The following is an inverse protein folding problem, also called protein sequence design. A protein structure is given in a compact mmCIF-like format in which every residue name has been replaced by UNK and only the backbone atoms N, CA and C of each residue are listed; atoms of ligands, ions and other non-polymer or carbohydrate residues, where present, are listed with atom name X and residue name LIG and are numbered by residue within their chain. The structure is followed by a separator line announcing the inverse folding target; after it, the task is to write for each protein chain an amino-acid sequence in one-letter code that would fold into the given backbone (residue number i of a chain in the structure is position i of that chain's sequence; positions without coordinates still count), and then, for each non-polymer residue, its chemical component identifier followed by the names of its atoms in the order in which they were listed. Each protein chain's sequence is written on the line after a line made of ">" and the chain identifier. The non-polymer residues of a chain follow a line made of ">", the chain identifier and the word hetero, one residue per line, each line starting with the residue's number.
data_IF_389768614975
#
_entry.id   IF_389768614975
#
_cell.length_a   1.000
_cell.length_b   1.000
_cell.length_c   1.000
_cell.angle_alpha   90.00
_cell.angle_beta   90.00
_cell.angle_gamma   90.00
#
_symmetry.space_group_name_H-M   'P 1'
#
loop_
_entity.id
_entity.type
_entity.pdbx_description
1 polymer ?
#
# COMPACT_ATOMS: atom_id res chain seq x y z
N UNK A 1 -14.79 19.19 6.06
CA UNK A 1 -13.61 18.13 5.96
C UNK A 1 -14.47 16.77 5.27
N UNK A 2 -15.67 16.73 5.77
CA UNK A 2 -16.41 15.47 5.53
C UNK A 2 -16.73 15.35 4.11
N UNK A 3 -17.17 17.05 3.68
CA UNK A 3 -17.70 16.97 2.22
C UNK A 3 -16.27 16.64 1.26
N UNK A 4 -14.95 17.02 1.82
CA UNK A 4 -14.46 17.12 0.78
C UNK A 4 -13.80 15.03 0.41
N UNK A 5 -13.74 14.69 2.30
CA UNK A 5 -13.44 12.87 1.94
C UNK A 5 -14.53 12.50 1.02
N UNK A 6 -15.67 12.63 1.02
CA UNK A 6 -16.87 12.41 0.31
C UNK A 6 -16.42 12.52 -1.18
N UNK A 7 -16.48 13.58 -1.52
CA UNK A 7 -15.84 14.25 -2.49
C UNK A 7 -14.53 12.96 -3.88
N UNK A 8 -13.52 13.20 -2.76
CA UNK A 8 -12.14 12.26 -3.30
C UNK A 8 -13.13 10.70 -3.50
N UNK A 9 -13.96 10.29 -2.42
CA UNK A 9 -14.46 8.87 -2.27
C UNK A 9 -14.88 8.62 -3.96
N UNK A 10 -16.13 9.68 -4.07
CA UNK A 10 -16.83 9.41 -5.31
C UNK A 10 -15.70 9.62 -6.53
N UNK A 11 -14.74 10.40 -6.27
CA UNK A 11 -13.98 10.22 -7.56
C UNK A 11 -12.87 9.44 -7.74
N UNK A 12 -12.21 8.85 -6.66
CA UNK A 12 -11.88 7.24 -6.78
C UNK A 12 -13.09 6.23 -7.67
N UNK A 13 -14.16 6.32 -6.97
CA UNK A 13 -15.55 5.88 -7.65
C UNK A 13 -15.55 6.12 -9.37
N UNK A 14 -15.10 6.83 -9.98
CA UNK A 14 -14.63 7.21 -11.12
C UNK A 14 -14.80 6.04 -12.11
N UNK A 15 -15.76 5.69 -13.32
CA UNK A 15 -16.30 4.73 -14.21
C UNK A 15 -14.93 4.09 -14.40
N UNK A 16 -13.54 4.77 -14.93
CA UNK A 16 -12.55 4.11 -15.54
C UNK A 16 -11.53 3.55 -14.61
N UNK A 17 -11.19 4.06 -13.33
CA UNK A 17 -10.54 3.85 -12.59
C UNK A 17 -11.25 2.96 -11.96
N UNK A 18 -12.47 2.87 -11.27
CA UNK A 18 -12.56 1.54 -10.76
C UNK A 18 -12.53 0.13 -11.28
N UNK A 19 -12.51 0.17 -12.84
CA UNK A 19 -12.17 -0.71 -13.45
C UNK A 19 -11.01 -1.46 -13.61
N UNK A 20 -10.15 -0.35 -13.53
CA UNK A 20 -8.58 -0.60 -13.65
C UNK A 20 -8.57 -1.27 -11.86
N UNK A 21 -9.05 -0.53 -11.04
CA UNK A 21 -9.23 -1.45 -9.42
C UNK A 21 -9.26 -2.55 -9.62
N UNK A 22 -10.73 -2.98 -10.04
CA UNK A 22 -11.45 -4.17 -9.94
C UNK A 22 -10.95 -5.15 -10.36
N UNK A 23 -10.02 -4.77 -11.48
CA UNK A 23 -9.22 -5.54 -12.13
C UNK A 23 -7.88 -5.86 -11.68
N UNK A 24 -7.77 -5.05 -11.11
CA UNK A 24 -6.24 -5.70 -9.90
C UNK A 24 -6.55 -6.09 -8.93
N UNK A 25 -7.51 -6.43 -7.90
CA UNK A 25 -8.14 -6.55 -7.01
C UNK A 25 -8.95 -8.16 -7.55
N UNK A 26 -9.31 -8.57 -8.24
CA UNK A 26 -9.37 -9.67 -8.54
C UNK A 26 -8.76 -10.23 -9.24
N UNK A 27 -7.31 -9.88 -9.46
CA UNK A 27 -6.22 -10.55 -10.16
C UNK A 27 -5.73 -11.33 -9.34
N UNK A 28 -5.35 -11.50 -8.01
CA UNK A 28 -5.12 -12.07 -6.85
C UNK A 28 -6.12 -13.61 -6.45
N UNK A 29 -7.04 -13.49 -6.75
CA UNK A 29 -8.34 -14.16 -6.39
C UNK A 29 -8.25 -15.30 -7.49
N UNK A 30 -7.99 -14.96 -8.74
CA UNK A 30 -7.48 -15.63 -9.86
C UNK A 30 -6.24 -16.20 -9.76
N UNK A 31 -5.17 -15.87 -9.33
CA UNK A 31 -4.04 -16.26 -9.43
C UNK A 31 -3.93 -17.40 -8.38
N UNK A 32 -4.63 -17.38 -6.93
CA UNK A 32 -4.60 -18.09 -6.00
C UNK A 32 -5.60 -19.58 -6.52
N UNK A 33 -7.27 -19.36 -6.91
CA UNK A 33 -7.81 -19.91 -7.91
C UNK A 33 -7.27 -20.51 -9.04
N UNK A 34 -6.39 -20.41 -9.81
CA UNK A 34 -5.36 -21.11 -10.74
C UNK A 34 -4.36 -21.94 -9.67
N UNK A 35 -3.66 -21.76 -8.65
CA UNK A 35 -2.75 -22.49 -8.09
C UNK A 35 -3.49 -23.12 -7.26
N UNK A 36 -5.08 -23.79 -7.08
CA UNK A 36 -5.56 -24.23 -6.24
C UNK A 36 -5.94 -25.26 -7.33
N UNK A 37 -6.99 -25.28 -8.08
CA UNK A 37 -7.39 -26.10 -9.48
C UNK A 37 -6.23 -26.35 -9.88
N UNK A 38 -5.37 -26.14 -9.95
CA UNK A 38 -3.81 -26.65 -10.77
C UNK A 38 -3.94 -27.94 -9.35
N UNK A 39 -4.55 -28.43 -8.50
CA UNK A 39 -3.65 -29.15 -7.21
C UNK A 39 -2.50 -28.85 -6.75
N UNK A 40 -1.97 -27.72 -6.85
CA UNK A 40 -0.65 -27.10 -6.11
C UNK A 40 -0.44 -26.79 -4.64
N UNK A 41 -1.75 -27.65 -3.98
CA UNK A 41 -1.88 -28.68 -2.36
C UNK A 41 -2.23 -30.08 -1.98
N UNK A 42 -2.64 -30.33 -3.41
CA UNK A 42 -2.89 -31.64 -2.98
C UNK A 42 -1.93 -32.92 -2.97
N UNK A 43 -0.45 -32.90 -3.14
CA UNK A 43 0.25 -33.14 -2.81
C UNK A 43 1.26 -32.77 -1.75
N UNK A 44 0.74 -31.55 -1.10
CA UNK A 44 1.87 -31.21 0.09
C UNK A 44 1.32 -31.78 1.26
N UNK A 45 2.20 -32.18 2.42
CA UNK A 45 1.38 -32.46 4.26
C UNK A 45 0.73 -30.83 4.29
N UNK A 46 -0.46 -31.55 4.80
CA UNK A 46 -1.39 -30.40 5.11
C UNK A 46 -1.00 -29.37 6.17
N UNK A 47 0.17 -29.12 7.04
CA UNK A 47 0.75 -28.04 7.54
C UNK A 47 2.31 -27.14 6.20
N UNK A 48 2.37 -28.19 5.58
CA UNK A 48 3.32 -26.91 4.50
C UNK A 48 2.49 -26.36 3.68
N UNK A 49 1.43 -27.16 3.20
CA UNK A 49 0.24 -26.13 2.32
C UNK A 49 -0.08 -25.07 2.19
N UNK A 50 -0.13 -24.75 3.82
CA UNK A 50 -0.73 -23.64 4.59
C UNK A 50 0.33 -22.48 4.81
N UNK A 51 1.36 -23.26 4.81
CA UNK A 51 2.73 -21.90 4.97
C UNK A 51 2.62 -21.16 4.15
N UNK A 52 2.63 -22.01 2.87
CA UNK A 52 3.26 -21.29 1.20
C UNK A 52 2.11 -20.78 1.34
N UNK A 53 1.00 -21.05 1.43
CA UNK A 53 -0.42 -20.39 1.17
C UNK A 53 -0.01 -18.97 1.78
N UNK A 54 0.49 -19.01 2.72
CA UNK A 54 0.09 -17.85 3.67
C UNK A 54 1.20 -16.95 3.07
N UNK A 55 2.55 -17.14 3.17
CA UNK A 55 3.30 -16.87 2.62
C UNK A 55 2.86 -15.96 1.00
N UNK A 56 1.96 -16.40 -0.16
CA UNK A 56 1.66 -16.13 -1.23
C UNK A 56 0.97 -14.95 -0.89
N UNK A 57 -0.01 -15.48 0.07
CA UNK A 57 -1.03 -14.13 0.53
C UNK A 57 -0.37 -12.77 0.97
N UNK A 58 0.56 -13.05 1.89
CA UNK A 58 1.31 -11.73 1.97
C UNK A 58 2.34 -11.45 1.10
N UNK A 59 2.70 -12.05 -0.05
CA UNK A 59 3.36 -11.27 -1.33
C UNK A 59 2.44 -10.80 -1.99
N UNK A 60 1.13 -11.15 -2.01
CA UNK A 60 0.47 -10.68 -3.08
C UNK A 60 -0.61 -9.89 -2.79
N UNK A 61 -0.95 -9.27 -1.52
CA UNK A 61 -1.94 -8.61 -0.94
C UNK A 61 -1.19 -7.39 -0.43
N UNK A 62 -0.44 -7.30 1.02
CA UNK A 62 0.53 -6.38 1.54
C UNK A 62 1.65 -5.82 0.61
N UNK A 63 1.96 -6.74 0.00
CA UNK A 63 3.87 -6.49 -0.56
C UNK A 63 3.14 -6.00 -2.22
N UNK A 64 2.70 -6.59 -3.10
CA UNK A 64 2.20 -6.15 -4.39
C UNK A 64 0.86 -5.76 -4.46
N UNK A 65 0.11 -5.90 -4.10
CA UNK A 65 -0.84 -4.89 -4.11
C UNK A 65 -1.25 -3.42 -3.86
N UNK A 66 -1.09 -3.30 -2.46
CA UNK A 66 -0.72 -2.19 -1.66
C UNK A 66 0.31 -1.27 -2.09
N UNK A 67 1.34 -1.55 -2.98
CA UNK A 67 2.06 -0.93 -3.55
C UNK A 67 1.24 -0.57 -4.78
N UNK A 68 0.77 -0.90 -5.53
CA UNK A 68 0.50 -0.82 -6.88
C UNK A 68 -0.63 0.14 -6.96
N UNK A 69 -1.41 0.08 -5.81
CA UNK A 69 -2.71 0.49 -5.98
C UNK A 69 -2.77 1.73 -5.25
N UNK A 70 -1.45 2.13 -3.92
CA UNK A 70 -1.06 3.23 -3.68
C UNK A 70 -0.63 3.76 -4.57
N UNK A 71 0.03 3.45 -5.58
CA UNK A 71 1.15 3.89 -6.47
C UNK A 71 0.03 4.95 -7.20
N UNK A 72 -0.68 3.87 -7.71
CA UNK A 72 -2.15 4.77 -8.71
C UNK A 72 -2.72 5.39 -8.36
N UNK A 73 -3.10 5.87 -6.84
CA UNK A 73 -3.88 6.89 -5.86
C UNK A 73 -3.00 7.43 -5.22
N UNK A 74 -2.57 7.44 -4.77
CA UNK A 74 -1.29 8.41 -3.93
C UNK A 74 -0.31 9.20 -4.86
N UNK A 75 0.26 8.33 -6.12
CA UNK A 75 0.58 9.40 -6.87
C UNK A 75 0.46 10.17 -7.78
N UNK A 76 -0.78 9.90 -8.18
CA UNK A 76 -1.98 10.64 -8.78
C UNK A 76 -3.00 11.70 -7.76
N UNK A 77 -2.63 11.80 -6.52
CA UNK A 77 -3.61 12.25 -5.46
C UNK A 77 -3.58 13.60 -5.49
N UNK A 78 -2.62 14.61 -6.25
CA UNK A 78 -2.15 15.95 -6.22
C UNK A 78 -1.66 15.83 -7.84
N UNK A 79 -0.81 15.42 -8.18
CA UNK A 79 -0.39 15.63 -9.65
C UNK A 79 -1.20 15.72 -10.61
N UNK A 80 -2.76 15.50 -10.27
CA UNK A 80 -4.15 16.20 -11.57
C UNK A 80 -4.09 17.62 -10.90
N UNK A 81 -4.19 17.57 -10.10
CA UNK A 81 -4.88 19.53 -9.45
C UNK A 81 -3.61 20.45 -10.13
N UNK A 82 -2.23 19.71 -9.37
CA UNK A 82 -1.31 20.57 -9.90
C UNK A 82 -0.98 20.49 -11.19
N UNK A 83 -1.03 19.73 -12.54
CA UNK A 83 -0.73 19.93 -13.79
C UNK A 83 -2.22 20.82 -14.30
N UNK A 84 -3.69 20.28 -13.44
CA UNK A 84 -5.05 21.46 -14.26
C UNK A 84 -4.87 22.67 -13.51
N UNK A 85 -3.64 23.15 -12.28
CA UNK A 85 -3.85 24.43 -12.10
C UNK A 85 -4.83 24.34 -11.26
N UNK A 86 -5.82 23.73 -11.24
CA UNK A 86 -6.97 24.00 -10.43
C UNK A 86 -6.83 24.11 -8.76
N UNK A 87 -5.35 23.73 -8.38
CA UNK A 87 -4.83 24.04 -6.56
C UNK A 87 -4.96 25.74 -6.43
N UNK A 88 -5.03 26.48 -7.53
CA UNK A 88 -5.04 28.26 -7.58
C UNK A 88 -6.48 28.30 -7.22
N UNK A 89 -7.45 27.81 -8.32
CA UNK A 89 -8.83 28.02 -8.05
C UNK A 89 -9.40 27.42 -6.55
N UNK A 90 -8.45 26.40 -6.28
CA UNK A 90 -9.15 25.86 -4.40
C UNK A 90 -8.59 27.20 -3.97
N UNK A 91 -7.97 27.94 -3.87
CA UNK A 91 -7.33 29.17 -3.05
C UNK A 91 -8.23 29.89 -2.78
N UNK A 92 -9.04 30.63 -4.17
CA UNK A 92 -10.07 31.63 -3.48
C UNK A 92 -10.62 31.41 -2.29
N UNK A 93 -10.83 30.16 -2.14
CA UNK A 93 -11.94 29.80 -0.85
C UNK A 93 -10.48 29.66 0.20
N UNK A 94 -11.13 30.09 1.10
CA UNK A 94 -9.65 29.92 2.54
C UNK A 94 -9.68 28.98 3.13
N UNK A 95 -9.34 27.51 2.20
CA UNK A 95 -8.87 26.85 2.81
C UNK A 95 -7.50 26.40 2.86
N UNK A 96 -6.55 25.93 4.03
CA UNK A 96 -5.24 25.95 4.09
C UNK A 96 -4.89 24.53 3.75
N UNK A 97 -3.53 24.71 2.88
CA UNK A 97 -3.27 23.77 1.87
C UNK A 97 -2.87 22.07 2.62
N UNK A 98 -2.23 22.19 3.59
CA UNK A 98 -2.19 21.08 4.37
C UNK A 98 -3.60 20.02 4.61
N UNK A 99 -4.65 20.86 4.92
CA UNK A 99 -6.22 20.48 5.36
C UNK A 99 -6.24 19.79 3.85
N UNK A 100 -6.21 20.42 2.57
CA UNK A 100 -6.27 19.29 1.41
C UNK A 100 -5.61 18.01 0.98
N UNK A 101 -4.38 18.35 1.50
CA UNK A 101 -3.61 16.97 1.43
C UNK A 101 -4.24 16.12 2.40
N UNK A 102 -4.24 16.16 3.86
CA UNK A 102 -4.31 15.58 4.76
C UNK A 102 -5.92 14.97 5.25
N UNK A 103 -6.79 15.57 4.01
CA UNK A 103 -7.76 15.24 3.82
C UNK A 103 -8.38 14.22 2.78
N UNK A 104 -7.32 14.66 1.20
CA UNK A 104 -7.38 13.42 0.61
C UNK A 104 -6.89 12.18 0.84
N UNK A 105 -5.89 12.53 1.34
CA UNK A 105 -4.80 11.50 2.39
C UNK A 105 -5.60 10.43 2.68
N UNK A 106 -6.06 10.97 4.09
CA UNK A 106 -7.11 10.16 4.74
C UNK A 106 -8.51 9.15 4.16
N UNK A 107 -9.12 9.99 3.12
CA UNK A 107 -9.99 9.59 1.92
C UNK A 107 -9.18 8.40 1.62
N UNK A 108 -8.09 8.28 0.79
CA UNK A 108 -7.59 7.32 0.03
C UNK A 108 -7.17 6.45 0.48
N UNK A 109 -6.51 6.43 1.52
CA UNK A 109 -5.74 5.37 2.44
C UNK A 109 -7.03 4.73 3.37
N UNK A 110 -8.02 5.15 3.52
CA UNK A 110 -8.87 4.50 4.21
C UNK A 110 -10.11 3.69 3.49
N UNK A 111 -10.08 4.42 2.26
CA UNK A 111 -11.09 3.93 1.15
C UNK A 111 -10.07 2.64 0.58
N UNK A 112 -8.55 2.74 0.00
CA UNK A 112 -8.05 1.55 -0.31
C UNK A 112 -7.49 0.46 0.45
N UNK A 113 -7.44 0.74 2.01
CA UNK A 113 -7.37 -0.34 3.24
C UNK A 113 -8.89 -1.46 3.25
N UNK A 114 -10.00 -0.09 3.05
CA UNK A 114 -11.29 -1.35 3.04
C UNK A 114 -11.38 -1.61 1.97
N UNK A 115 -10.89 -1.27 0.55
CA UNK A 115 -11.25 -2.25 -0.74
C UNK A 115 -10.27 -3.76 -0.71
N UNK A 116 -9.14 -3.30 -0.25
CA UNK A 116 -7.68 -4.41 -0.32
C UNK A 116 -8.61 -5.25 1.25
N UNK A 117 -8.83 -5.05 1.95
CA UNK A 117 -9.07 -5.61 2.71
C UNK A 117 -10.46 -6.72 2.56
N UNK A 118 -11.65 -6.39 2.00
CA UNK A 118 -12.55 -6.68 1.29
C UNK A 118 -12.45 -7.58 0.24
N UNK A 119 -11.27 -7.28 -0.26
CA UNK A 119 -10.96 -8.02 -1.59
C UNK A 119 -10.13 -9.20 -1.00
N UNK A 120 -9.22 -9.63 -0.27
CA UNK A 120 -8.73 -10.00 0.74
C UNK A 120 -9.52 -11.01 1.61
N UNK A 121 -10.87 -10.82 2.06
CA UNK A 121 -11.56 -11.23 2.59
C UNK A 121 -12.70 -12.25 1.42
N UNK A 122 -12.74 -11.47 0.89
CA UNK A 122 -13.66 -12.52 -0.59
C UNK A 122 -12.71 -13.78 -0.77
N UNK A 123 -11.60 -13.34 -1.19
CA UNK A 123 -10.32 -14.74 -1.34
C UNK A 123 -10.19 -15.50 -0.41
N UNK A 124 -10.41 -15.34 1.06
CA UNK A 124 -10.81 -16.11 2.19
C UNK A 124 -11.78 -16.82 1.78
N UNK A 125 -13.13 -16.03 1.61
CA UNK A 125 -14.65 -16.69 1.56
C UNK A 125 -14.66 -17.60 0.57
N UNK A 126 -14.07 -17.46 -0.83
CA UNK A 126 -14.43 -17.66 -2.16
C UNK A 126 -13.21 -19.25 -1.93
N UNK A 127 -12.68 -19.48 -1.33
CA UNK A 127 -11.94 -20.62 -1.72
C UNK A 127 -11.26 -21.61 0.07
N UNK A 128 -12.55 -21.49 0.76
CA UNK A 128 -12.83 -21.98 1.86
C UNK A 128 -11.44 -22.36 2.65
N UNK A 129 -10.05 -21.55 2.58
CA UNK A 129 -9.37 -21.63 3.29
C UNK A 129 -8.87 -22.02 4.71
N UNK A 130 -8.19 -23.23 5.34
CA UNK A 130 -8.16 -23.28 6.34
C UNK A 130 -7.17 -22.51 7.26
N UNK A 131 -7.45 -21.07 6.94
CA UNK A 131 -6.52 -20.46 7.54
C UNK A 131 -7.64 -19.73 8.69
N UNK A 132 -6.41 -19.92 9.58
CA UNK A 132 -7.08 -19.58 11.40
C UNK A 132 -7.20 -17.88 11.52
N UNK A 133 -8.35 -17.67 12.22
CA UNK A 133 -8.92 -15.96 12.52
C UNK A 133 -7.30 -15.01 12.54
N UNK A 134 -6.38 -15.86 13.26
CA UNK A 134 -5.20 -15.39 13.27
C UNK A 134 -4.29 -14.59 12.23
N UNK A 135 -4.26 -15.14 11.23
CA UNK A 135 -3.75 -15.00 9.98
C UNK A 135 -4.26 -14.01 9.47
N UNK A 136 -5.85 -14.10 9.21
CA UNK A 136 -7.03 -12.77 8.62
C UNK A 136 -6.47 -11.77 9.57
N UNK A 137 -6.33 -11.39 10.33
CA UNK A 137 -6.21 -10.21 11.51
C UNK A 137 -4.48 -9.74 11.02
N UNK A 138 -3.70 -10.49 10.98
CA UNK A 138 -2.51 -10.46 10.67
C UNK A 138 -2.17 -9.68 9.59
N UNK A 139 -2.77 -10.35 8.20
CA UNK A 139 -2.89 -9.85 6.97
C UNK A 139 -3.55 -8.36 6.97
N UNK A 140 -4.87 -8.42 7.31
CA UNK A 140 -5.65 -6.89 7.58
C UNK A 140 -4.28 -6.17 7.86
N UNK A 141 -4.30 -6.21 9.64
CA UNK A 141 -3.19 -5.26 9.62
C UNK A 141 -2.05 -4.74 9.27
N UNK A 142 -1.01 -6.06 8.76
CA UNK A 142 -0.09 -5.35 7.74
C UNK A 142 -1.30 -4.50 6.14
N UNK A 143 -1.92 -4.68 5.85
CA UNK A 143 -2.61 -4.53 5.03
C UNK A 143 -3.24 -2.54 4.84
N UNK A 144 -3.35 -2.87 6.21
CA UNK A 144 -3.56 -1.26 6.35
C UNK A 144 -2.56 -0.45 6.81
N UNK A 145 -1.40 -0.90 7.84
CA UNK A 145 -0.25 -0.26 7.52
C UNK A 145 0.37 0.12 6.11
N UNK A 146 0.36 -0.61 5.53
CA UNK A 146 1.03 -0.55 4.19
C UNK A 146 0.01 0.40 3.35
N UNK A 147 -1.23 0.27 2.80
CA UNK A 147 -1.93 1.44 2.55
C UNK A 147 -1.73 2.46 3.02
N UNK A 148 -1.80 2.60 4.20
CA UNK A 148 -1.29 4.39 4.89
C UNK A 148 0.37 4.23 4.82
N UNK A 149 1.27 4.25 4.66
CA UNK A 149 2.40 3.86 4.32
C UNK A 149 2.71 4.21 3.08
N UNK A 150 2.37 3.37 2.20
CA UNK A 150 2.97 3.70 0.66
C UNK A 150 1.88 4.73 0.24
N UNK A 151 0.67 5.05 0.44
CA UNK A 151 0.03 6.45 -0.08
C UNK A 151 0.63 7.63 0.87
N UNK A 152 1.49 7.44 1.76
CA UNK A 152 2.35 8.38 2.13
C UNK A 152 3.53 8.75 1.07
N UNK A 153 3.63 7.67 0.75
CA UNK A 153 5.20 8.13 -0.01
C UNK A 153 4.98 8.34 -1.16
N UNK A 154 4.10 7.50 -1.80
CA UNK A 154 3.93 7.87 -3.48
C UNK A 154 2.81 9.46 -3.55
N UNK A 155 2.69 10.03 -2.28
CA UNK A 155 1.90 11.29 -2.07
C UNK A 155 3.00 11.79 -2.53
N UNK A 156 4.01 12.13 -1.30
CA UNK A 156 5.50 12.66 -1.28
C UNK A 156 6.21 12.97 -2.47
N UNK A 157 6.33 11.54 -3.69
CA UNK A 157 7.04 11.66 -4.50
C UNK A 157 6.09 12.20 -5.44
N UNK A 158 4.57 11.83 -6.13
CA UNK A 158 3.82 12.98 -6.53
C UNK A 158 3.66 14.77 -6.30
N UNK A 159 4.03 14.74 -5.45
CA UNK A 159 4.38 16.33 -5.26
C UNK A 159 5.78 16.74 -5.65
N UNK A 160 6.71 15.80 -5.62
CA UNK A 160 8.41 16.23 -5.82
C UNK A 160 8.22 16.44 -7.39
N UNK A 161 7.87 15.41 -7.89
CA UNK A 161 7.73 15.16 -9.10
C UNK A 161 6.34 15.24 -10.30
N UNK A 162 5.51 15.89 -10.36
CA UNK A 162 4.34 16.06 -10.84
C UNK A 162 3.82 15.38 -12.08
N UNK A 163 4.67 15.90 -12.86
CA UNK A 163 4.84 15.60 -14.57
C UNK A 163 4.86 14.14 -15.01
N UNK A 164 5.84 13.70 -14.17
CA UNK A 164 6.26 11.97 -13.57
C UNK A 164 5.88 11.04 -12.61
N UNK A 165 5.08 11.33 -11.77
CA UNK A 165 4.66 10.83 -10.65
C UNK A 165 4.32 9.62 -10.61
N UNK A 166 3.65 8.62 -11.49
CA UNK A 166 3.45 7.09 -11.92
C UNK A 166 4.90 6.74 -12.25
N UNK A 167 6.16 7.38 -13.58
CA UNK A 167 7.05 6.30 -13.79
C UNK A 167 7.92 6.49 -12.54
N UNK A 168 7.90 7.36 -11.82
CA UNK A 168 9.01 7.81 -10.82
C UNK A 168 8.23 6.98 -9.39
N UNK A 169 7.10 6.70 -9.03
CA UNK A 169 6.46 5.50 -8.36
C UNK A 169 6.94 4.24 -8.46
N UNK A 170 6.58 4.07 -9.76
CA UNK A 170 6.90 2.53 -11.20
C UNK A 170 8.41 2.45 -10.15
N UNK A 171 9.48 3.50 -10.92
CA UNK A 171 10.87 2.96 -10.33
C UNK A 171 11.14 3.05 -8.85
N UNK A 172 10.42 3.75 -7.69
CA UNK A 172 10.52 3.77 -6.33
C UNK A 172 10.06 2.02 -6.11
N UNK A 173 8.27 1.75 -6.45
CA UNK A 173 8.23 0.31 -5.72
C UNK A 173 9.26 -0.77 -6.61
N UNK A 174 9.61 -0.93 -7.68
CA UNK A 174 10.17 -2.28 -8.07
C UNK A 174 11.71 -2.13 -7.73
N UNK A 175 12.52 -0.82 -7.70
CA UNK A 175 14.05 -0.82 -6.96
C UNK A 175 14.17 -0.70 -5.45
N UNK A 176 13.08 -0.27 -4.73
CA UNK A 176 13.29 -0.37 -3.02
C UNK A 176 12.34 -1.27 -2.19
N UNK A 177 11.18 -1.75 -2.85
CA UNK A 177 10.40 -2.46 -2.73
C UNK A 177 10.24 -4.06 -2.57
N UNK A 178 10.35 -4.49 -4.64
CA UNK A 178 10.79 -5.37 -5.14
C UNK A 178 12.16 -5.79 -4.90
N UNK A 179 13.19 -5.27 -5.60
CA UNK A 179 14.43 -5.70 -5.24
C UNK A 179 15.01 -5.64 -3.89
N UNK A 180 14.91 -4.47 -3.43
CA UNK A 180 15.49 -4.37 -1.90
C UNK A 180 14.60 -5.22 -1.19
N UNK A 181 13.85 -5.51 -0.60
CA UNK A 181 13.52 -6.29 -0.07
C UNK A 181 13.44 -7.67 -0.05
N UNK A 182 13.66 -8.58 -1.72
CA UNK A 182 13.98 -9.98 -1.62
C UNK A 182 15.34 -10.17 -0.87
N UNK A 183 16.38 -9.01 -0.76
CA UNK A 183 17.99 -9.25 -0.77
C UNK A 183 17.74 -9.32 1.01
N UNK A 184 18.17 -10.76 1.84
CA UNK A 184 18.31 -10.66 3.15
C UNK A 184 20.20 -9.89 3.32
N UNK A 185 20.18 -8.53 3.33
CA UNK A 185 20.64 -8.15 4.31
C UNK A 185 20.54 -6.68 4.56
N UNK A 186 20.91 -6.13 6.06
CA UNK A 186 20.46 -4.96 6.59
C UNK A 186 19.90 -3.90 5.70
N UNK A 187 20.37 -4.04 4.79
CA UNK A 187 19.42 -2.70 3.86
C UNK A 187 18.11 -3.23 3.82
N UNK A 188 17.56 -4.46 4.20
CA UNK A 188 16.39 -4.42 4.13
C UNK A 188 15.47 -3.61 5.39
N UNK A 189 15.95 -3.05 6.20
CA UNK A 189 16.01 -2.58 7.50
C UNK A 189 15.12 -1.45 6.87
N UNK A 190 15.82 -0.91 5.76
CA UNK A 190 15.41 0.51 4.84
C UNK A 190 13.97 0.52 4.57
N UNK A 191 13.19 -0.65 4.13
CA UNK A 191 12.39 -0.85 3.22
C UNK A 191 11.14 -1.04 4.02
N UNK A 192 9.69 -0.55 3.71
CA UNK A 192 8.39 -0.88 4.43
C UNK A 192 8.18 -2.44 4.58
N UNK A 193 8.44 -3.19 3.48
CA UNK A 193 8.01 -4.32 3.19
C UNK A 193 8.90 -4.59 4.27
N UNK A 194 9.74 -4.77 5.17
CA UNK A 194 10.61 -5.27 5.96
C UNK A 194 9.45 -5.51 7.78
N UNK A 195 9.56 -4.31 7.34
CA UNK A 195 8.63 -4.03 8.94
C UNK A 195 7.41 -4.18 9.03
N UNK A 196 6.20 -4.34 7.75
CA UNK A 196 4.83 -5.32 7.26
C UNK A 196 5.13 -6.23 7.49
N UNK A 197 6.23 -6.98 6.84
CA UNK A 197 6.45 -8.56 7.38
C UNK A 197 7.00 -9.22 8.59
N UNK A 198 7.49 -8.32 9.21
CA UNK A 198 7.86 -8.86 11.09
C UNK A 198 6.44 -8.43 11.76
N UNK A 199 5.95 -7.56 11.55
CA UNK A 199 4.23 -7.66 11.73
C UNK A 199 3.48 -8.76 11.22
N UNK A 200 3.14 -8.69 10.24
CA UNK A 200 2.28 -10.03 10.26
C UNK A 200 2.91 -11.50 10.36
N UNK A 201 3.98 -11.37 10.55
CA UNK A 201 4.47 -12.88 11.15
C UNK A 201 4.36 -12.49 12.80
N UNK A 202 4.47 -11.67 13.36
CA UNK A 202 4.21 -12.05 15.05
C UNK A 202 2.68 -12.34 15.36
N UNK A 203 2.23 -11.81 14.45
CA UNK A 203 0.38 -11.24 14.44
C UNK A 203 -0.33 -12.54 14.17
N UNK A 204 0.86 -13.33 13.13
CA UNK A 204 0.37 -14.73 12.55
C UNK A 204 0.68 -15.89 13.77
N UNK A 205 1.72 -16.03 13.92
CA UNK A 205 2.15 -16.84 15.24
C UNK A 205 2.56 -18.28 14.71
N UNK A 206 2.99 -18.21 13.68
CA UNK A 206 3.07 -19.44 12.56
C UNK A 206 4.84 -19.45 12.66
N UNK A 207 4.85 -21.02 12.90
CA UNK A 207 5.96 -21.44 12.80
C UNK A 207 6.35 -21.88 11.37
N UNK A 208 7.36 -20.77 10.73
CA UNK A 208 7.69 -21.49 9.52
C UNK A 208 8.69 -22.10 9.21
N UNK A 209 8.87 -23.62 8.97
CA UNK A 209 9.72 -24.47 8.75
C UNK A 209 11.20 -24.43 7.54
N UNK A 210 11.08 -23.11 7.11
CA UNK A 210 11.95 -22.54 6.47
C UNK A 210 13.41 -22.26 6.40
N UNK A 211 14.56 -22.91 6.64
CA UNK A 211 16.01 -22.52 6.93
C UNK A 211 15.75 -21.59 7.66
N UNK A 212 16.60 -21.61 9.10
CA UNK A 212 16.48 -20.49 10.68
C UNK A 212 17.10 -19.65 10.49
N UNK A 213 18.02 -19.38 9.34
CA UNK A 213 19.00 -17.94 9.28
C UNK A 213 18.61 -16.82 8.45
N UNK A 214 18.07 -17.21 6.77
CA UNK A 214 17.37 -16.44 5.80
C UNK A 214 16.56 -15.80 6.27
N UNK A 215 15.60 -16.55 6.46
CA UNK A 215 14.33 -16.01 6.96
C UNK A 215 14.01 -14.89 7.93
N UNK A 216 15.02 -15.03 9.20
CA UNK A 216 15.45 -14.59 10.54
C UNK A 216 15.79 -13.47 10.19
N UNK A 217 16.66 -13.11 9.35
CA UNK A 217 17.11 -11.90 8.19
C UNK A 217 16.33 -10.72 8.05
N UNK A 218 15.29 -11.72 7.49
CA UNK A 218 14.02 -11.31 6.63
C UNK A 218 12.66 -10.57 7.29
N UNK A 219 12.57 -10.75 9.21
CA UNK A 219 11.66 -10.88 9.77
C UNK A 219 12.06 -10.55 11.23
N UNK A 220 13.22 -10.01 11.82
CA UNK A 220 13.45 -9.79 12.86
C UNK A 220 13.69 -8.62 13.54
N UNK A 221 12.58 -7.96 13.00
CA UNK A 221 11.62 -6.71 13.73
C UNK A 221 10.86 -7.22 15.18
N UNK A 222 11.77 -6.56 16.42
CA UNK A 222 10.21 -6.57 17.10
C UNK A 222 9.01 -5.62 16.65
N UNK A 223 7.82 -6.00 17.18
CA UNK A 223 6.39 -5.98 16.85
C UNK A 223 6.42 -4.60 17.13
N UNK A 224 7.04 -3.74 18.40
CA UNK A 224 6.94 -2.17 18.89
C UNK A 224 7.84 -1.25 17.57
N UNK A 225 8.95 -1.79 17.22
CA UNK A 225 9.67 -1.21 16.11
C UNK A 225 9.05 -0.99 15.02
N UNK A 226 8.62 -2.59 14.53
CA UNK A 226 7.76 -2.57 13.38
C UNK A 226 7.05 -0.97 12.99
N UNK A 227 5.78 -1.29 14.59
CA UNK A 227 4.75 0.10 14.37
C UNK A 227 5.91 1.56 14.43
N UNK A 228 6.23 1.07 15.23
CA UNK A 228 7.24 2.64 15.56
C UNK A 228 7.92 3.27 14.52
N UNK A 229 8.61 2.39 13.66
CA UNK A 229 9.10 2.39 12.21
C UNK A 229 8.42 2.61 10.92
N UNK A 230 6.64 2.33 11.08
CA UNK A 230 5.88 2.10 10.06
C UNK A 230 5.44 3.88 10.35
N UNK A 231 5.09 4.10 11.96
CA UNK A 231 4.47 5.28 11.79
C UNK A 231 5.32 6.24 11.58
N UNK A 232 6.74 6.50 12.00
CA UNK A 232 7.85 7.51 11.90
C UNK A 232 8.21 7.78 10.28
N UNK A 233 7.69 6.47 9.62
CA UNK A 233 8.02 7.12 7.56
C UNK A 233 6.43 7.55 7.25
N UNK A 234 5.63 6.85 7.85
CA UNK A 234 4.24 7.85 7.24
C UNK A 234 4.24 9.09 7.71
N UNK A 235 4.65 9.52 8.96
CA UNK A 235 4.70 10.56 9.82
C UNK A 235 5.23 11.79 9.16
N UNK A 236 6.39 11.06 8.98
CA UNK A 236 7.80 12.08 8.05
C UNK A 236 7.55 12.39 6.61
N UNK A 237 7.17 11.31 5.55
CA UNK A 237 6.54 11.60 4.49
C UNK A 237 5.31 12.82 4.41
N UNK A 238 4.57 12.69 5.57
CA UNK A 238 3.35 13.73 5.36
C UNK A 238 3.68 14.89 5.65
N UNK A 239 4.29 14.74 7.06
CA UNK A 239 5.04 16.07 7.19
C UNK A 239 5.84 16.74 6.51
N UNK A 240 6.46 16.21 5.14
CA UNK A 240 7.39 16.80 4.28
C UNK A 240 6.64 17.04 3.15
N UNK A 241 5.74 16.63 3.01
CA UNK A 241 4.78 16.48 1.91
C UNK A 241 4.02 18.30 2.62
N UNK A 242 3.48 17.88 3.94
CA UNK A 242 3.08 19.46 4.09
C UNK A 242 3.93 20.53 3.90
N UNK A 243 4.68 20.37 4.27
CA UNK A 243 6.48 21.41 4.02
C UNK A 243 6.53 21.92 2.93
N UNK A 244 6.63 20.43 1.45
CA UNK A 244 7.12 21.12 0.35
C UNK A 244 5.51 21.77 -0.07
N UNK A 245 4.48 21.79 0.04
CA UNK A 245 3.36 22.13 -0.43
C UNK A 245 2.90 24.18 -0.05
N UNK A 246 3.90 24.13 1.76
CA UNK A 246 3.79 25.31 1.62
C UNK A 246 4.58 26.02 1.73
N UNK A 247 6.36 25.69 1.60
CA UNK A 247 7.64 26.13 0.80
C UNK A 247 7.35 26.30 -0.79
N UNK A 248 6.79 25.29 -1.08
CA UNK A 248 6.62 25.99 -2.84
C UNK A 248 5.62 26.90 -3.59
N UNK A 249 5.51 28.06 -3.93
CA UNK A 249 4.96 28.88 -4.45
C UNK A 249 5.00 28.27 -5.97
N UNK A 250 3.76 28.12 -6.52
CA UNK A 250 3.42 27.38 -7.89
C UNK A 250 3.65 28.67 -8.83
N UNK A 251 4.26 28.82 -9.73
CA UNK A 251 4.52 29.92 -10.45
C UNK A 251 3.36 29.93 -11.04
N UNK A 252 2.84 31.20 -11.10
CA UNK A 252 1.60 31.54 -12.34
C UNK A 252 2.25 31.76 -13.83
N UNK A 253 3.35 31.27 -13.87
CA UNK A 253 3.55 31.36 -15.53
C UNK A 253 3.19 30.84 -16.71
N UNK A 254 2.34 32.45 -16.88
CA UNK A 254 1.91 32.27 -18.85
C UNK A 254 2.06 31.32 -19.63
N UNK A 255 0.81 30.89 -19.90
CA UNK A 255 1.02 30.92 -21.20
C UNK A 255 -0.68 31.62 -21.46
N UNK A 256 -0.73 32.51 -22.47
CA UNK A 256 -0.75 33.00 -23.83
C UNK A 256 -1.67 32.19 -24.41
#
# INVERSE_FOLDING_TARGET
>A
MKALFRLTLLQMLGRKKLWILLAFLSLPILLVGSILLAGGLRGVQEEAGEQIAVVILYVLYPQTLCILVALLYGASLLAGEIEDKTLVYLFTRALPRWKVLAGKYLATSVALSVLTSLSMTLCFAVFDAPFGLRVWLALFVAITGACFTYTAIFSLLGLLVPQRAIPVGILYGVVFELLLSSVPAVINELTTSYYLRSLAYWIADISLPLDIDEVVGLVSADPVRAVLAILVISGVTLSLSALLIHRREWPLNEGV
#
